data_IF_454668580711
#
_entry.id   IF_454668580711
#
_cell.length_a   1.000
_cell.length_b   1.000
_cell.length_c   1.000
_cell.angle_alpha   90.00
_cell.angle_beta   90.00
_cell.angle_gamma   90.00
#
_symmetry.space_group_name_H-M   'P 1'
#
loop_
_entity.id
_entity.type
_entity.pdbx_description
1 polymer ?
#
# COMPACT_ATOMS: atom_id res chain seq x y z
N UNK A 1 -14.17 12.32 -0.68
CA UNK A 1 -13.57 11.62 -1.90
C UNK A 1 -12.25 10.99 -1.90
N UNK A 2 -12.42 9.57 -1.69
CA UNK A 2 -10.81 8.96 -1.24
C UNK A 2 -10.41 7.70 -2.71
N UNK A 3 -9.35 8.00 -2.83
CA UNK A 3 -9.19 6.57 -3.44
C UNK A 3 -7.91 5.87 -2.95
N UNK A 4 -8.12 4.42 -3.25
CA UNK A 4 -7.35 3.32 -2.35
C UNK A 4 -6.72 2.24 -3.07
N UNK A 5 -5.89 2.23 -2.92
CA UNK A 5 -5.29 0.92 -3.61
C UNK A 5 -4.45 -0.36 -2.74
N UNK A 6 -4.75 -1.63 -2.38
CA UNK A 6 -3.61 -2.37 -1.71
C UNK A 6 -2.61 -3.04 -2.80
N UNK A 7 -1.20 -2.81 -2.33
CA UNK A 7 -0.08 -3.17 -3.28
C UNK A 7 0.72 -4.22 -2.81
N UNK A 8 0.92 -5.76 -3.26
CA UNK A 8 1.46 -6.80 -2.60
C UNK A 8 3.02 -6.73 -3.06
N UNK A 9 3.39 -5.48 -4.02
CA UNK A 9 4.97 -5.27 -4.71
C UNK A 9 5.59 -4.07 -3.77
N UNK A 10 6.16 -4.47 -2.54
CA UNK A 10 6.72 -3.61 -1.71
C UNK A 10 8.59 -4.09 -1.94
N UNK A 11 9.03 -3.36 -1.32
CA UNK A 11 10.72 -3.83 -0.42
C UNK A 11 10.58 -3.35 0.48
N UNK A 12 9.50 -3.07 1.24
CA UNK A 12 9.60 -3.03 3.01
C UNK A 12 10.30 -3.84 3.72
N UNK A 13 11.24 -3.74 4.14
CA UNK A 13 11.91 -4.77 5.00
C UNK A 13 13.12 -3.94 5.80
N UNK A 14 13.50 -4.63 7.48
CA UNK A 14 14.28 -3.82 8.38
C UNK A 14 14.91 -5.22 9.11
N UNK A 15 15.85 -4.50 9.66
CA UNK A 15 16.80 -5.76 10.01
C UNK A 15 17.59 -4.82 11.17
N UNK A 16 17.79 -5.59 12.72
CA UNK A 16 18.95 -5.15 12.95
C UNK A 16 20.29 -5.93 12.82
N UNK A 17 21.25 -4.51 12.83
CA UNK A 17 22.98 -4.97 12.53
C UNK A 17 23.75 -4.50 13.39
N UNK A 18 24.98 -5.72 13.91
CA UNK A 18 25.59 -4.99 14.73
C UNK A 18 27.24 -4.18 13.90
N UNK A 19 28.03 -3.71 14.15
CA UNK A 19 29.48 -3.04 13.81
C UNK A 19 30.09 -4.19 12.75
N UNK A 20 30.79 -4.01 11.72
CA UNK A 20 31.60 -5.55 11.05
C UNK A 20 30.36 -6.15 10.41
N UNK A 21 29.43 -6.47 10.66
CA UNK A 21 28.35 -7.17 9.94
C UNK A 21 27.88 -7.16 8.64
N UNK A 22 28.15 -8.18 7.52
CA UNK A 22 28.03 -7.63 5.89
C UNK A 22 26.74 -7.56 5.69
N UNK A 23 26.14 -6.32 5.38
CA UNK A 23 25.07 -5.63 4.91
C UNK A 23 24.64 -5.82 3.63
N UNK A 24 25.35 -6.27 2.71
CA UNK A 24 25.06 -6.35 1.10
C UNK A 24 24.04 -7.13 0.63
N UNK A 25 23.56 -8.19 1.04
CA UNK A 25 22.50 -9.41 0.23
C UNK A 25 21.19 -8.30 0.80
N UNK A 26 21.10 -7.82 2.18
CA UNK A 26 20.09 -6.82 2.20
C UNK A 26 19.99 -5.88 1.10
N UNK A 27 21.15 -5.16 1.42
CA UNK A 27 20.93 -3.41 0.43
C UNK A 27 20.70 -4.25 -0.75
N UNK A 28 21.07 -5.26 -1.48
CA UNK A 28 20.40 -6.07 -3.30
C UNK A 28 19.15 -6.38 -3.01
N UNK A 29 18.50 -6.61 -1.88
CA UNK A 29 17.17 -7.17 -1.36
C UNK A 29 16.31 -5.90 -1.66
N UNK A 30 16.20 -4.78 -0.83
CA UNK A 30 15.85 -3.57 -0.67
C UNK A 30 15.62 -2.88 -1.74
N UNK A 31 16.83 -2.76 -3.16
CA UNK A 31 17.12 -2.11 -3.78
C UNK A 31 17.76 -0.90 -3.68
N UNK A 32 18.73 -0.66 -2.91
CA UNK A 32 19.43 -0.33 -2.44
C UNK A 32 20.55 0.17 -3.66
N UNK A 33 21.29 1.33 -4.24
CA UNK A 33 21.02 2.50 -3.66
C UNK A 33 19.85 3.42 -4.17
N UNK A 34 18.86 2.86 -5.25
CA UNK A 34 17.79 3.16 -5.84
C UNK A 34 16.62 3.28 -5.03
N UNK A 35 16.65 2.90 -4.06
CA UNK A 35 15.83 2.37 -2.88
C UNK A 35 16.67 3.06 -1.93
N UNK A 36 16.28 4.49 -1.06
CA UNK A 36 17.12 5.03 0.30
C UNK A 36 16.65 3.88 1.60
N UNK A 37 17.67 3.88 2.36
CA UNK A 37 17.44 3.40 3.99
C UNK A 37 17.34 4.46 4.84
N UNK A 38 16.68 4.15 5.93
CA UNK A 38 16.99 4.72 7.37
C UNK A 38 18.02 3.87 8.05
N UNK A 39 18.33 4.76 9.38
CA UNK A 39 19.37 4.14 10.47
C UNK A 39 18.96 5.28 11.36
N UNK A 40 19.19 4.23 12.50
CA UNK A 40 18.74 4.58 13.82
C UNK A 40 19.36 3.80 14.85
N UNK A 41 19.82 4.17 15.91
CA UNK A 41 20.38 3.15 17.39
C UNK A 41 18.96 2.01 17.07
N UNK A 42 18.97 0.75 17.67
CA UNK A 42 18.47 -0.32 17.87
C UNK A 42 18.48 0.05 19.46
N UNK A 43 17.30 -0.35 19.76
CA UNK A 43 16.72 -0.19 21.07
C UNK A 43 15.90 -1.63 21.94
N UNK A 44 15.61 -1.91 23.02
CA UNK A 44 14.85 -2.97 23.31
C UNK A 44 13.68 -2.39 23.53
N UNK A 45 13.08 -3.45 23.49
CA UNK A 45 10.84 -3.41 23.87
C UNK A 45 11.39 -2.31 24.62
N UNK A 46 10.03 -1.36 24.89
CA UNK A 46 9.92 -0.58 25.71
C UNK A 46 10.97 0.74 26.42
N UNK A 47 12.09 0.90 25.70
CA UNK A 47 13.09 1.94 25.71
C UNK A 47 12.32 3.03 24.84
N UNK A 48 12.59 4.16 25.30
CA UNK A 48 12.17 5.36 24.91
C UNK A 48 12.85 5.39 23.02
N UNK A 49 12.51 5.34 22.39
CA UNK A 49 13.08 6.19 20.75
C UNK A 49 14.20 6.60 20.81
N UNK A 50 15.35 6.46 20.02
CA UNK A 50 16.35 7.40 20.53
C UNK A 50 16.30 8.97 19.25
N UNK A 51 16.23 9.99 19.85
CA UNK A 51 15.86 11.37 18.80
C UNK A 51 16.70 11.35 17.45
N UNK A 52 17.95 10.90 17.51
CA UNK A 52 18.48 10.52 15.99
C UNK A 52 18.36 9.73 15.53
N UNK A 53 17.90 10.22 14.30
CA UNK A 53 17.75 9.01 12.88
C UNK A 53 17.97 9.51 11.73
N UNK A 54 19.28 9.02 10.88
CA UNK A 54 19.30 8.92 9.85
C UNK A 54 18.66 9.19 8.22
N UNK A 55 17.76 9.85 7.73
CA UNK A 55 16.80 9.57 6.45
C UNK A 55 17.38 9.50 5.39
N UNK A 56 16.68 8.57 4.02
CA UNK A 56 17.41 9.35 2.57
C UNK A 56 18.62 9.05 2.30
N UNK A 57 19.47 7.77 3.76
CA UNK A 57 20.45 7.59 3.05
C UNK A 57 20.84 6.70 1.70
N UNK A 58 21.24 7.00 0.59
CA UNK A 58 21.15 6.69 -0.60
C UNK A 58 23.12 6.45 -1.19
N UNK A 59 23.39 7.01 -0.53
CA UNK A 59 25.57 6.63 -0.71
C UNK A 59 25.78 5.65 -0.43
N UNK A 60 26.79 5.14 -0.78
CA UNK A 60 27.58 3.94 0.16
C UNK A 60 28.34 4.21 0.96
N UNK A 61 29.07 5.19 0.77
CA UNK A 61 29.87 5.66 1.41
C UNK A 61 29.74 6.05 2.94
N UNK A 62 28.67 7.17 2.87
CA UNK A 62 27.57 7.05 4.33
C UNK A 62 27.49 6.26 5.14
N UNK A 63 27.16 5.60 4.11
CA UNK A 63 25.88 4.22 5.37
C UNK A 63 26.66 3.77 6.47
N UNK A 64 28.00 3.38 6.03
CA UNK A 64 29.15 2.46 6.95
C UNK A 64 29.42 3.15 8.53
N UNK A 65 29.61 4.55 8.34
CA UNK A 65 29.63 5.76 9.40
C UNK A 65 28.35 5.62 10.12
N UNK A 66 27.19 6.15 9.24
CA UNK A 66 25.96 6.27 9.69
C UNK A 66 25.64 4.55 10.57
N UNK A 67 26.02 3.60 10.30
CA UNK A 67 25.59 2.02 11.22
C UNK A 67 26.47 2.19 12.40
N UNK A 68 27.94 2.84 12.42
CA UNK A 68 29.11 2.69 13.38
C UNK A 68 28.31 3.72 14.21
N UNK A 69 27.94 4.52 14.24
CA UNK A 69 27.26 5.52 15.30
C UNK A 69 26.01 5.19 15.62
N UNK A 70 25.13 4.45 14.80
CA UNK A 70 24.12 4.91 15.42
C UNK A 70 24.22 3.27 16.31
N UNK A 71 25.36 2.50 16.26
CA UNK A 71 25.69 0.88 16.86
C UNK A 71 26.35 1.63 18.16
N UNK A 72 27.03 2.68 18.28
CA UNK A 72 27.42 3.38 19.26
C UNK A 72 26.47 3.93 20.14
N UNK A 73 25.67 4.65 19.77
CA UNK A 73 24.41 5.26 20.69
C UNK A 73 23.57 4.27 21.00
N UNK A 74 23.20 3.40 20.09
CA UNK A 74 22.23 1.92 20.81
C UNK A 74 22.67 1.04 21.81
N UNK A 75 21.78 0.71 22.61
CA UNK A 75 21.73 0.38 24.31
C UNK A 75 22.07 -1.29 24.07
N UNK A 76 21.99 -1.68 22.93
CA UNK A 76 22.53 -2.75 22.54
C UNK A 76 23.74 -3.47 21.39
N UNK A 77 24.13 -2.25 21.24
CA UNK A 77 25.61 -2.30 20.43
C UNK A 77 25.02 -2.64 18.71
N UNK A 78 23.73 -1.99 18.79
CA UNK A 78 23.32 -2.27 17.34
C UNK A 78 22.73 -1.20 16.74
N UNK A 79 22.86 -1.08 15.04
CA UNK A 79 22.03 -0.46 14.34
C UNK A 79 20.46 -0.67 13.65
N UNK A 80 19.54 0.03 13.82
CA UNK A 80 18.39 -0.88 13.30
C UNK A 80 18.23 0.14 11.42
N UNK A 81 18.13 -0.97 10.31
CA UNK A 81 18.08 -0.46 9.01
C UNK A 81 17.02 -0.51 8.89
N UNK A 82 16.14 0.29 8.02
CA UNK A 82 15.26 0.13 7.22
C UNK A 82 14.80 0.57 6.35
N UNK A 83 14.34 0.34 5.16
CA UNK A 83 13.75 0.53 4.03
C UNK A 83 13.13 2.39 4.29
N UNK A 84 13.54 3.58 3.58
CA UNK A 84 12.82 4.66 3.60
C UNK A 84 11.54 4.62 2.74
N UNK A 85 10.82 3.91 3.42
CA UNK A 85 9.60 4.08 2.77
C UNK A 85 8.73 5.26 1.65
N UNK A 86 9.44 6.80 2.47
CA UNK A 86 8.81 7.80 1.42
C UNK A 86 9.12 8.08 0.00
N UNK A 87 7.96 8.25 -0.36
CA UNK A 87 7.66 8.54 -2.25
C UNK A 87 8.90 8.87 -2.88
N UNK A 88 9.81 9.68 -2.82
CA UNK A 88 10.57 10.36 -3.14
C UNK A 88 11.89 9.30 -2.99
N UNK A 89 12.02 8.69 -2.06
CA UNK A 89 13.09 7.76 -1.48
C UNK A 89 12.96 6.35 -2.18
N UNK A 90 12.20 5.91 -2.93
CA UNK A 90 11.50 4.75 -2.41
C UNK A 90 10.61 4.21 -4.12
N UNK A 91 11.41 4.78 -5.58
CA UNK A 91 10.67 4.10 -6.56
C UNK A 91 9.55 3.12 -6.88
N UNK A 92 9.68 1.83 -5.68
CA UNK A 92 8.31 1.05 -5.39
C UNK A 92 7.32 1.67 -5.70
N UNK A 93 7.56 2.37 -4.28
CA UNK A 93 6.20 3.08 -3.20
C UNK A 93 5.55 4.66 -4.35
N UNK A 94 6.50 4.93 -5.29
CA UNK A 94 6.40 5.81 -6.09
C UNK A 94 5.63 5.51 -7.25
N UNK A 95 6.07 4.86 -7.76
CA UNK A 95 5.05 3.82 -8.68
C UNK A 95 3.39 3.22 -8.60
N UNK A 96 3.48 3.19 -7.21
CA UNK A 96 1.99 2.84 -6.50
C UNK A 96 1.49 4.22 -6.15
N UNK A 97 2.00 4.97 -6.06
CA UNK A 97 1.25 6.44 -5.78
C UNK A 97 0.60 6.83 -6.90
N UNK A 98 1.54 6.71 -8.17
CA UNK A 98 1.46 6.94 -9.43
C UNK A 98 0.15 6.44 -10.09
N UNK A 99 0.12 5.15 -9.69
CA UNK A 99 -1.02 4.26 -10.08
C UNK A 99 -2.69 5.07 -9.21
N UNK A 100 -2.62 5.45 -7.79
CA UNK A 100 -3.78 5.46 -7.19
C UNK A 100 -3.94 6.90 -7.65
N UNK A 101 -2.93 8.16 -8.56
CA UNK A 101 -3.03 9.24 -8.92
C UNK A 101 -3.67 9.20 -10.01
N UNK A 102 -3.31 8.43 -11.27
CA UNK A 102 -4.28 8.15 -12.05
C UNK A 102 -5.89 7.65 -11.94
N UNK A 103 -5.96 6.76 -10.56
CA UNK A 103 -7.14 6.38 -10.57
C UNK A 103 -8.08 7.99 -10.19
N UNK A 104 -7.06 8.45 -9.03
CA UNK A 104 -7.82 9.49 -8.62
C UNK A 104 -8.26 10.91 -10.51
N UNK A 105 -7.36 10.72 -11.13
CA UNK A 105 -7.95 11.41 -11.90
C UNK A 105 -8.89 11.15 -13.17
N UNK A 106 -8.79 9.87 -12.89
CA UNK A 106 -9.73 9.34 -13.62
C UNK A 106 -11.65 9.74 -13.38
N UNK A 107 -11.27 9.35 -11.53
CA UNK A 107 -12.59 9.69 -10.81
C UNK A 107 -12.92 11.26 -10.85
N UNK A 108 -11.91 11.94 -10.85
CA UNK A 108 -11.98 13.59 -10.86
C UNK A 108 -13.00 14.02 -12.18
N UNK A 109 -12.45 13.33 -13.52
CA UNK A 109 -13.38 13.40 -14.55
C UNK A 109 -14.83 12.84 -14.63
N UNK A 110 -15.08 12.43 -13.84
CA UNK A 110 -16.36 11.90 -13.71
C UNK A 110 -17.63 12.89 -12.99
N UNK A 111 -18.09 13.83 -13.77
CA UNK A 111 -19.00 14.34 -13.17
C UNK A 111 -20.11 14.27 -12.37
N UNK A 112 -20.85 14.58 -11.37
CA UNK A 112 -21.79 14.06 -10.91
C UNK A 112 -23.37 14.43 -11.53
N UNK A 113 -23.80 13.71 -12.56
CA UNK A 113 -25.27 14.03 -12.99
C UNK A 113 -25.88 14.98 -12.74
N UNK A 114 -26.19 15.03 -10.43
CA UNK A 114 -27.16 15.95 -10.24
C UNK A 114 -26.83 17.38 -10.09
N UNK A 115 -25.59 17.18 -9.80
CA UNK A 115 -24.82 18.55 -9.31
C UNK A 115 -23.29 18.92 -9.98
N UNK A 116 -23.24 18.33 -11.05
CA UNK A 116 -21.80 18.24 -11.87
C UNK A 116 -20.63 18.02 -11.37
N UNK A 117 -20.61 18.79 -10.56
CA UNK A 117 -19.07 18.40 -9.65
C UNK A 117 -18.46 16.88 -9.38
N UNK A 118 -17.26 17.52 -9.70
CA UNK A 118 -16.57 16.53 -10.20
C UNK A 118 -16.24 15.20 -9.09
N UNK A 119 -15.78 13.85 -9.58
CA UNK A 119 -15.45 12.48 -8.78
C UNK A 119 -16.90 11.88 -8.06
N UNK A 120 -17.92 11.86 -9.39
CA UNK A 120 -18.76 10.96 -9.34
C UNK A 120 -18.12 9.42 -9.42
N UNK A 121 -18.60 8.36 -9.12
CA UNK A 121 -17.80 7.10 -9.06
C UNK A 121 -18.57 6.28 -7.77
N UNK A 122 -17.56 4.87 -7.80
CA UNK A 122 -17.88 4.12 -6.68
C UNK A 122 -17.62 4.59 -5.14
N UNK A 123 -18.65 4.03 -4.51
CA UNK A 123 -18.53 4.43 -3.41
C UNK A 123 -19.00 2.83 -1.94
N UNK A 124 -19.81 2.10 -2.89
CA UNK A 124 -20.50 1.17 -2.31
C UNK A 124 -20.91 -0.36 -3.31
N UNK A 125 -20.61 -1.77 -2.98
CA UNK A 125 -20.57 -2.78 -3.96
C UNK A 125 -21.78 -3.67 -2.72
N UNK A 126 -23.02 -4.15 -3.74
CA UNK A 126 -23.83 -4.59 -3.21
C UNK A 126 -23.42 -6.38 -3.70
N UNK A 127 -23.92 -7.51 -2.40
CA UNK A 127 -23.21 -8.69 -2.73
C UNK A 127 -24.84 -8.98 -3.26
N UNK A 128 -24.57 -10.12 -3.73
CA UNK A 128 -25.80 -11.34 -4.39
C UNK A 128 -25.28 -11.78 -5.42
N UNK A 129 -24.65 -11.99 -6.24
CA UNK A 129 -24.51 -12.37 -7.65
C UNK A 129 -25.18 -13.60 -7.63
N UNK A 130 -26.47 -14.25 -8.37
CA UNK A 130 -26.68 -15.26 -8.29
C UNK A 130 -25.70 -16.54 -8.65
N UNK A 131 -25.56 -17.87 -8.58
CA UNK A 131 -24.89 -18.91 -8.80
C UNK A 131 -25.09 -19.27 -9.92
N UNK A 132 -25.20 -19.71 -11.24
CA UNK A 132 -25.87 -20.27 -12.74
C UNK A 132 -26.59 -21.66 -12.58
N UNK A 133 -26.00 -22.25 -11.34
CA UNK A 133 -26.21 -23.41 -11.19
C UNK A 133 -27.62 -23.67 -10.21
N UNK A 134 -27.69 -22.82 -8.30
CA UNK A 134 -28.55 -23.24 -7.69
C UNK A 134 -29.41 -21.93 -7.54
N UNK A 135 -28.80 -20.83 -8.11
CA UNK A 135 -29.97 -19.56 -8.35
C UNK A 135 -29.40 -18.63 -6.86
N UNK A 136 -28.68 -19.41 -5.77
CA UNK A 136 -28.92 -18.71 -5.11
C UNK A 136 -27.52 -17.51 -4.69
N UNK A 137 -27.97 -16.21 -3.77
CA UNK A 137 -27.00 -15.19 -3.85
C UNK A 137 -25.42 -15.67 -2.88
N UNK A 138 -24.96 -15.17 -3.64
CA UNK A 138 -23.46 -15.24 -2.83
C UNK A 138 -22.89 -13.94 -2.51
N UNK A 139 -21.74 -14.15 -1.89
CA UNK A 139 -20.94 -12.91 -1.08
C UNK A 139 -20.41 -12.44 -2.83
N UNK A 140 -20.21 -12.42 -3.40
CA UNK A 140 -19.91 -11.76 -4.92
C UNK A 140 -21.00 -10.65 -5.36
N UNK A 141 -19.98 -9.43 -5.57
CA UNK A 141 -20.58 -8.31 -5.74
C UNK A 141 -21.50 -8.66 -7.10
N UNK A 142 -22.81 -7.80 -7.20
CA UNK A 142 -24.31 -7.70 -7.84
C UNK A 142 -24.00 -6.84 -8.43
N UNK A 143 -24.25 -5.28 -8.16
CA UNK A 143 -24.22 -4.46 -8.03
C UNK A 143 -23.07 -3.03 -7.41
N UNK A 144 -23.09 -2.13 -8.15
CA UNK A 144 -22.29 -1.00 -7.61
C UNK A 144 -22.96 0.47 -7.06
N UNK A 145 -22.84 1.06 -6.06
CA UNK A 145 -23.64 2.14 -6.05
C UNK A 145 -21.98 3.00 -6.34
N UNK A 146 -22.84 3.92 -7.34
CA UNK A 146 -21.85 5.00 -7.10
C UNK A 146 -22.29 6.60 -6.57
N UNK A 147 -21.56 7.00 -6.28
CA UNK A 147 -22.09 8.67 -5.50
C UNK A 147 -21.49 9.82 -5.87
N UNK A 148 -22.13 11.09 -5.41
CA UNK A 148 -21.83 12.42 -5.12
C UNK A 148 -21.30 12.72 -3.95
N UNK A 149 -20.04 13.18 -3.31
CA UNK A 149 -19.30 13.39 -2.11
C UNK A 149 -20.18 14.60 -1.78
N UNK A 150 -20.92 16.03 -2.64
CA UNK A 150 -21.19 16.84 -1.87
C UNK A 150 -22.62 17.34 -2.20
N UNK A 151 -23.33 16.75 -3.57
CA UNK A 151 -24.69 16.76 -3.22
C UNK A 151 -25.23 15.65 -2.73
N UNK A 152 -24.88 14.30 -1.89
CA UNK A 152 -25.52 12.77 -1.53
C UNK A 152 -25.61 11.82 -2.73
N UNK A 153 -25.68 12.56 -3.84
CA UNK A 153 -26.61 11.99 -5.29
C UNK A 153 -25.85 10.35 -5.26
N UNK A 154 -26.96 9.34 -5.30
CA UNK A 154 -26.75 7.99 -5.46
C UNK A 154 -27.17 6.94 -6.70
N UNK A 155 -26.53 6.30 -7.16
CA UNK A 155 -26.74 5.92 -8.10
C UNK A 155 -26.55 3.78 -8.60
N UNK A 156 -27.35 3.14 -8.60
CA UNK A 156 -27.19 1.62 -8.28
C UNK A 156 -26.74 1.60 -10.16
N UNK A 157 -25.33 0.90 -10.25
CA UNK A 157 -25.14 0.31 -11.78
C UNK A 157 -24.71 -1.06 -11.62
N UNK A 158 -24.97 -2.05 -12.74
CA UNK A 158 -24.18 -3.32 -12.87
C UNK A 158 -22.92 -2.93 -12.67
N UNK A 159 -22.29 -4.36 -12.24
CA UNK A 159 -20.69 -4.69 -12.05
C UNK A 159 -19.97 -3.83 -13.46
N UNK A 160 -18.56 -3.33 -13.52
CA UNK A 160 -18.18 -3.14 -14.75
C UNK A 160 -17.63 -4.29 -15.62
N UNK A 161 -17.58 -5.77 -15.54
CA UNK A 161 -17.62 -6.53 -16.22
C UNK A 161 -18.47 -7.66 -16.91
N UNK A 162 -19.90 -6.95 -16.14
CA UNK A 162 -20.96 -7.80 -17.17
C UNK A 162 -21.34 -8.98 -16.19
N UNK A 163 -20.63 -9.54 -15.06
CA UNK A 163 -20.65 -10.69 -15.09
C UNK A 163 -22.06 -11.20 -14.75
N UNK A 164 -23.24 -11.39 -14.89
CA UNK A 164 -24.59 -11.92 -14.29
C UNK A 164 -25.05 -12.95 -13.52
N UNK A 165 -23.98 -14.14 -13.72
CA UNK A 165 -23.57 -15.39 -12.50
C UNK A 165 -22.69 -15.60 -12.28
N UNK A 166 -22.36 -16.43 -11.05
CA UNK A 166 -21.29 -17.06 -10.39
C UNK A 166 -21.44 -18.10 -11.10
N UNK A 167 -20.45 -18.76 -11.42
CA UNK A 167 -19.93 -20.09 -11.85
C UNK A 167 -19.84 -21.08 -10.44
N UNK A 168 -20.57 -22.49 -10.13
CA UNK A 168 -20.46 -22.93 -9.13
C UNK A 168 -19.87 -23.51 -8.41
N UNK A 169 -17.97 -23.56 -9.12
CA UNK A 169 -17.05 -23.22 -8.19
C UNK A 169 -16.86 -22.74 -7.48
N UNK A 170 -17.26 -21.36 -7.46
CA UNK A 170 -17.03 -20.16 -6.24
C UNK A 170 -18.22 -20.07 -5.73
N UNK A 171 -19.37 -20.75 -6.15
CA UNK A 171 -20.21 -20.65 -4.96
C UNK A 171 -20.28 -21.49 -3.96
N UNK A 172 -20.07 -20.88 -2.51
CA UNK A 172 -20.25 -21.62 -1.16
C UNK A 172 -21.17 -22.52 -0.92
N UNK A 173 -22.49 -22.73 -1.97
CA UNK A 173 -23.09 -23.48 -1.51
C UNK A 173 -23.35 -24.55 -2.71
N UNK A 174 -22.80 -24.99 -3.55
CA UNK A 174 -22.38 -26.10 -4.79
C UNK A 174 -21.00 -26.67 -4.66
N UNK A 175 -20.04 -25.51 -3.87
CA UNK A 175 -18.70 -26.13 -3.67
C UNK A 175 -18.14 -25.40 -2.55
N UNK A 176 -18.99 -26.19 -1.63
CA UNK A 176 -18.75 -25.36 0.05
C UNK A 176 -17.15 -26.09 0.52
#
# INVERSE_FOLDING_TARGET
MVEQAISLRTNYSAMAVGPGIAIQGWLKQVGFPAHAVMVRPHQRAGEPVHPWLAKGVSQGGDLAALVERAAAASSVGQAWLETDMRAHCNPTRMASIRHLAFQLVRRLRNLCPACTEPGFGPVETIPGLPCSTCGLASRWVMEQVWGCGVCGHRERRPRPDGLQALDPMYCDYCNP
#
